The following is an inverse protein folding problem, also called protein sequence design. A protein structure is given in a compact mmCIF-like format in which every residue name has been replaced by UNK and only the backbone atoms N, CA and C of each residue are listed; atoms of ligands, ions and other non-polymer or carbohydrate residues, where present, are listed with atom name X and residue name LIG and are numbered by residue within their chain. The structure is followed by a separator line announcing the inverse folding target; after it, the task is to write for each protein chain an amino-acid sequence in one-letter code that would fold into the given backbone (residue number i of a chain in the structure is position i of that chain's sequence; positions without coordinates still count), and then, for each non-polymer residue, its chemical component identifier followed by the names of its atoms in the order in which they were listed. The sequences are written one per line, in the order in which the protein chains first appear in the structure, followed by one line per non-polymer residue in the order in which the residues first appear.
data_IF_104499766665
#
_entry.id   IF_104499766665
#
_cell.length_a   1.000
_cell.length_b   1.000
_cell.length_c   1.000
_cell.angle_alpha   90.00
_cell.angle_beta   90.00
_cell.angle_gamma   90.00
#
_symmetry.space_group_name_H-M   'P 1'
#
loop_
_entity.id
_entity.type
_entity.pdbx_description
1 polymer ?
#
# COMPACT_ATOMS: atom_id res chain seq x y z
N UNK A 1 8.37 16.28 -15.74
CA UNK A 1 7.68 17.52 -16.62
C UNK A 1 6.50 16.95 -17.44
N UNK A 2 6.91 15.23 -17.73
CA UNK A 2 6.10 14.89 -18.91
C UNK A 2 4.32 14.34 -18.13
N UNK A 3 4.55 13.98 -17.03
CA UNK A 3 2.90 13.67 -16.10
C UNK A 3 1.64 14.24 -16.28
N UNK A 4 2.08 15.76 -16.30
CA UNK A 4 0.93 16.71 -16.19
C UNK A 4 -0.05 16.90 -17.13
N UNK A 5 0.59 16.29 -18.40
CA UNK A 5 0.11 16.47 -19.78
C UNK A 5 -0.55 15.71 -19.80
N UNK A 6 -0.55 14.52 -19.09
CA UNK A 6 -1.41 13.01 -19.69
C UNK A 6 -2.48 12.71 -19.07
N UNK A 7 -2.43 13.70 -17.65
CA UNK A 7 -3.56 13.24 -16.81
C UNK A 7 -4.49 14.68 -17.26
N UNK A 8 -4.57 15.63 -17.85
CA UNK A 8 -5.76 16.94 -18.28
C UNK A 8 -5.73 16.12 -19.92
N UNK A 9 -4.77 15.29 -20.36
CA UNK A 9 -5.47 14.46 -21.81
C UNK A 9 -6.85 13.89 -21.63
N UNK A 10 -6.72 12.71 -20.22
CA UNK A 10 -7.66 11.99 -19.66
C UNK A 10 -8.95 12.07 -19.67
N UNK A 11 -8.85 13.80 -18.49
CA UNK A 11 -9.98 14.10 -18.34
C UNK A 11 -10.80 15.28 -19.09
N UNK A 12 -10.16 15.69 -19.86
CA UNK A 12 -10.97 16.10 -20.90
C UNK A 12 -12.09 15.43 -22.13
N UNK A 13 -11.13 13.72 -22.33
CA UNK A 13 -12.03 13.02 -23.09
C UNK A 13 -13.31 12.93 -22.50
N UNK A 14 -13.15 12.55 -21.34
CA UNK A 14 -14.13 12.37 -20.49
C UNK A 14 -15.61 13.45 -20.38
N UNK A 15 -15.15 14.93 -20.63
CA UNK A 15 -16.00 16.06 -20.14
C UNK A 15 -16.83 16.14 -22.18
N UNK A 16 -16.10 15.46 -22.77
CA UNK A 16 -16.97 16.22 -24.00
C UNK A 16 -17.82 15.19 -24.90
N UNK A 17 -18.00 14.66 -23.66
CA UNK A 17 -19.28 12.49 -24.09
C UNK A 17 -19.95 13.14 -23.18
N UNK A 18 -20.63 13.67 -22.45
CA UNK A 18 -21.59 13.70 -21.60
C UNK A 18 -22.06 15.61 -21.45
N UNK A 19 -23.40 15.51 -22.59
CA UNK A 19 -24.33 16.79 -22.38
C UNK A 19 -25.41 15.87 -22.81
N UNK A 20 -26.66 15.91 -21.62
CA UNK A 20 -27.82 16.62 -22.13
C UNK A 20 -28.52 15.76 -20.86
N UNK A 21 -29.29 17.06 -20.40
CA UNK A 21 -30.39 17.17 -19.28
C UNK A 21 -31.52 15.98 -19.29
N UNK A 22 -31.73 15.63 -18.34
CA UNK A 22 -33.23 16.02 -17.72
C UNK A 22 -33.67 15.61 -16.58
N UNK A 23 -34.63 16.23 -15.64
CA UNK A 23 -35.09 15.81 -14.06
C UNK A 23 -36.34 14.56 -14.10
N UNK A 24 -36.16 13.93 -12.94
CA UNK A 24 -37.17 13.11 -12.84
C UNK A 24 -37.27 12.26 -11.65
N UNK A 25 -37.56 12.37 -10.36
CA UNK A 25 -37.93 11.16 -9.38
C UNK A 25 -38.81 9.95 -9.45
N UNK A 26 -37.95 9.09 -9.53
CA UNK A 26 -39.71 8.23 -8.97
C UNK A 26 -39.11 7.20 -8.60
N UNK A 27 -39.75 6.81 -7.51
CA UNK A 27 -40.04 5.41 -7.15
C UNK A 27 -39.46 4.03 -7.00
N UNK A 28 -38.83 3.29 -6.54
CA UNK A 28 -38.65 1.75 -6.33
C UNK A 28 -39.98 0.99 -6.20
N UNK A 29 -40.28 0.11 -7.68
CA UNK A 29 -40.79 -0.89 -7.70
C UNK A 29 -39.91 -2.49 -8.34
N UNK A 30 -40.26 -3.49 -7.64
CA UNK A 30 -39.50 -4.70 -8.22
C UNK A 30 -41.23 -4.97 -9.55
N UNK A 31 -40.24 -5.61 -10.75
CA UNK A 31 -41.13 -6.16 -11.24
C UNK A 31 -40.10 -6.98 -12.48
N UNK A 32 -40.29 -8.50 -12.38
CA UNK A 32 -39.82 -8.85 -13.25
C UNK A 32 -39.86 -9.17 -14.80
N UNK A 33 -38.69 -9.77 -15.99
CA UNK A 33 -39.44 -10.61 -17.17
C UNK A 33 -39.06 -9.64 -18.17
N UNK A 34 -38.30 -10.17 -18.89
CA UNK A 34 -38.66 -11.19 -20.18
C UNK A 34 -37.43 -10.92 -21.89
N UNK A 35 -36.13 -11.38 -21.66
CA UNK A 35 -36.15 -11.55 -22.89
C UNK A 35 -36.24 -10.59 -23.96
N UNK A 36 -34.54 -10.72 -24.84
CA UNK A 36 -34.62 -10.02 -26.14
C UNK A 36 -33.01 -10.18 -26.78
N UNK A 37 -33.21 -11.46 -27.42
CA UNK A 37 -31.90 -11.48 -28.44
C UNK A 37 -31.12 -11.00 -29.15
N UNK A 38 -29.81 -10.49 -28.49
CA UNK A 38 -28.72 -10.19 -29.94
C UNK A 38 -27.39 -10.68 -29.99
N UNK A 39 -27.14 -11.67 -30.60
CA UNK A 39 -25.95 -12.43 -30.93
C UNK A 39 -24.77 -10.86 -31.16
N UNK A 40 -23.56 -10.59 -30.35
CA UNK A 40 -22.24 -10.32 -30.80
C UNK A 40 -21.48 -11.09 -29.67
N UNK A 41 -20.34 -12.10 -30.52
CA UNK A 41 -19.41 -12.72 -29.96
C UNK A 41 -18.42 -11.56 -29.78
N UNK A 42 -17.85 -11.90 -28.59
CA UNK A 42 -16.40 -11.53 -27.80
C UNK A 42 -16.33 -12.21 -26.82
N UNK A 43 -15.66 -13.48 -27.29
CA UNK A 43 -15.44 -14.47 -25.39
C UNK A 43 -14.37 -13.23 -24.81
N UNK A 44 -14.87 -13.04 -24.15
CA UNK A 44 -14.35 -12.12 -22.72
C UNK A 44 -15.51 -12.94 -21.35
N UNK A 45 -15.57 -13.85 -20.43
CA UNK A 45 -16.05 -14.44 -19.83
C UNK A 45 -16.58 -13.16 -18.92
N UNK A 46 -17.40 -12.78 -18.88
CA UNK A 46 -18.02 -12.11 -18.20
C UNK A 46 -17.96 -12.50 -16.34
N UNK A 47 -17.01 -11.67 -15.73
CA UNK A 47 -17.35 -12.31 -14.14
C UNK A 47 -18.35 -11.40 -13.65
N UNK A 48 -19.51 -12.31 -13.69
CA UNK A 48 -20.65 -11.69 -12.99
C UNK A 48 -20.59 -11.73 -11.27
N UNK A 49 -19.36 -10.79 -10.73
CA UNK A 49 -19.13 -10.24 -9.69
C UNK A 49 -19.72 -8.79 -8.88
N UNK A 50 -20.44 -8.82 -8.35
CA UNK A 50 -21.02 -7.19 -8.35
C UNK A 50 -19.23 -6.29 -7.86
N UNK A 51 -17.87 -6.09 -8.74
CA UNK A 51 -17.27 -5.23 -8.77
C UNK A 51 -17.92 -4.01 -7.96
N UNK A 52 -17.74 -3.71 -7.03
CA UNK A 52 -17.61 -2.28 -6.50
C UNK A 52 -16.57 -1.54 -7.33
N UNK A 53 -16.98 -0.87 -8.15
CA UNK A 53 -16.04 0.63 -9.02
C UNK A 53 -16.16 1.47 -7.67
N UNK A 54 -15.23 2.20 -7.31
CA UNK A 54 -14.26 3.51 -6.60
C UNK A 54 -14.45 4.36 -7.56
N UNK A 55 -15.55 5.08 -7.21
CA UNK A 55 -15.32 6.70 -7.51
C UNK A 55 -15.42 7.59 -6.65
N UNK A 56 -15.22 9.16 -6.72
CA UNK A 56 -14.89 9.77 -6.13
C UNK A 56 -15.74 10.05 -4.84
N UNK A 57 -17.19 9.37 -5.09
CA UNK A 57 -17.83 9.76 -3.70
C UNK A 57 -18.20 8.91 -2.74
N UNK A 58 -17.62 7.37 -3.74
CA UNK A 58 -17.58 6.15 -2.61
C UNK A 58 -16.16 6.40 -1.92
N UNK A 59 -15.36 6.79 -2.58
CA UNK A 59 -13.64 7.27 -2.05
C UNK A 59 -13.87 7.96 -0.69
N UNK A 60 -14.75 9.16 -1.04
CA UNK A 60 -14.93 10.32 0.07
C UNK A 60 -15.90 9.34 1.70
N UNK A 61 -16.64 8.89 0.83
CA UNK A 61 -17.28 8.63 2.14
C UNK A 61 -16.67 7.34 2.95
N UNK A 62 -15.48 6.66 2.43
CA UNK A 62 -14.51 5.40 2.63
C UNK A 62 -13.66 6.09 3.80
N UNK A 63 -13.05 7.41 3.38
CA UNK A 63 -12.49 8.24 3.91
C UNK A 63 -12.81 8.87 5.42
N UNK A 64 -14.22 9.07 5.21
CA UNK A 64 -15.31 9.74 6.24
C UNK A 64 -15.70 8.88 7.27
N UNK A 65 -15.38 7.80 6.99
CA UNK A 65 -15.48 6.42 7.80
C UNK A 65 -14.23 5.76 8.55
N UNK A 66 -13.13 6.41 7.81
CA UNK A 66 -11.69 5.89 8.05
C UNK A 66 -11.28 6.75 9.90
N UNK A 67 -11.00 5.71 11.02
CA UNK A 67 -10.55 6.36 11.98
C UNK A 67 -8.83 6.91 11.76
N UNK A 68 -8.46 8.05 11.02
CA UNK A 68 -7.13 8.84 10.92
C UNK A 68 -7.29 9.29 12.26
N UNK A 69 -5.65 8.74 13.03
CA UNK A 69 -5.17 9.19 14.46
C UNK A 69 -4.80 10.81 14.17
N UNK A 70 -5.02 11.77 14.88
CA UNK A 70 -4.63 13.54 14.51
C UNK A 70 -3.51 13.61 14.16
N UNK A 71 -2.62 12.79 15.07
CA UNK A 71 -0.81 12.69 14.65
C UNK A 71 -0.63 12.44 13.43
N UNK A 72 -1.19 11.23 12.49
CA UNK A 72 -0.94 10.90 11.05
C UNK A 72 -1.58 11.78 10.56
N UNK A 73 -2.75 12.74 10.51
CA UNK A 73 -3.45 13.52 9.89
C UNK A 73 -2.49 14.81 9.82
N UNK A 74 -1.69 14.75 10.89
CA UNK A 74 -0.99 16.45 11.20
C UNK A 74 0.41 15.77 9.95
N UNK A 75 1.24 14.65 9.79
CA UNK A 75 1.76 14.22 9.10
C UNK A 75 1.81 14.16 7.90
N UNK A 76 0.48 13.95 7.16
CA UNK A 76 0.35 14.08 6.20
C UNK A 76 0.17 15.53 5.57
N UNK A 77 -0.57 16.12 6.63
CA UNK A 77 -0.64 17.74 5.62
C UNK A 77 1.08 18.16 5.86
N UNK A 78 1.98 17.83 6.81
CA UNK A 78 3.57 17.86 6.83
C UNK A 78 4.09 17.46 5.31
N UNK A 79 3.73 16.37 4.81
CA UNK A 79 4.37 15.62 4.16
C UNK A 79 4.03 16.28 2.82
N UNK A 80 2.71 17.26 2.81
CA UNK A 80 2.72 18.20 1.34
C UNK A 80 3.34 19.16 1.22
N UNK A 81 3.66 19.62 2.75
CA UNK A 81 4.13 20.85 2.94
C UNK A 81 5.35 20.58 2.10
N UNK A 82 6.11 19.59 3.19
CA UNK A 82 7.49 19.06 2.60
C UNK A 82 8.09 18.92 0.84
N UNK A 83 6.95 18.29 0.47
CA UNK A 83 7.24 17.45 -0.98
C UNK A 83 5.55 17.66 -1.42
N UNK A 84 5.11 18.72 -2.23
CA UNK A 84 4.00 18.95 -2.79
C UNK A 84 3.81 17.65 -4.26
N UNK A 85 5.00 17.13 -4.72
CA UNK A 85 5.33 16.28 -5.33
C UNK A 85 4.88 14.96 -5.08
N UNK A 86 6.06 14.89 -3.78
CA UNK A 86 6.24 13.48 -3.13
C UNK A 86 4.84 12.88 -2.24
N UNK A 87 4.32 13.84 -2.18
CA UNK A 87 2.56 13.86 -1.10
C UNK A 87 2.24 12.28 -1.68
N UNK A 88 2.23 11.81 -3.09
CA UNK A 88 1.60 11.22 -3.41
C UNK A 88 2.37 9.47 -3.45
N UNK A 89 3.70 9.96 -2.92
CA UNK A 89 4.22 8.32 -2.59
C UNK A 89 3.62 7.94 -1.03
N UNK A 90 2.95 9.19 -0.22
CA UNK A 90 2.25 8.40 0.71
C UNK A 90 1.30 7.35 1.01
N UNK A 91 1.40 6.64 1.75
CA UNK A 91 -0.05 5.61 1.68
C UNK A 91 -1.04 6.55 2.18
N UNK A 92 -2.51 6.25 1.58
CA UNK A 92 -3.88 6.83 2.08
C UNK A 92 -4.42 6.65 3.44
N UNK A 93 -5.17 7.40 4.14
CA UNK A 93 -5.35 7.22 5.29
C UNK A 93 -6.15 5.63 5.56
N UNK A 94 -6.59 5.14 4.89
CA UNK A 94 -7.53 3.68 5.02
C UNK A 94 -6.42 2.56 4.86
N UNK A 95 -5.59 2.60 4.30
CA UNK A 95 -4.25 1.72 3.77
C UNK A 95 -3.40 2.07 5.68
N UNK A 96 -3.23 3.20 5.73
CA UNK A 96 -2.33 3.55 7.31
C UNK A 96 -3.06 3.17 8.46
N UNK A 97 -4.19 2.70 8.60
CA UNK A 97 -5.69 2.51 9.70
C UNK A 97 -5.83 0.61 9.21
N UNK A 98 -5.72 0.24 7.88
CA UNK A 98 -5.35 -0.92 7.89
C UNK A 98 -4.13 -1.75 8.41
N UNK A 99 -3.26 -1.08 8.14
CA UNK A 99 -1.92 -0.85 8.70
C UNK A 99 -1.28 -1.30 10.00
N UNK A 100 -2.20 -0.21 10.78
CA UNK A 100 -2.78 -0.40 12.45
C UNK A 100 -3.28 -1.42 12.80
N UNK A 101 -4.57 -1.56 12.21
CA UNK A 101 -5.10 -3.23 12.58
C UNK A 101 -4.58 -4.30 12.45
N UNK A 102 -3.59 -4.72 11.39
CA UNK A 102 -2.71 -5.64 11.19
C UNK A 102 -1.99 -5.37 12.38
N UNK A 103 -1.29 -4.65 12.78
CA UNK A 103 -0.13 -4.86 13.65
C UNK A 103 -0.88 -5.12 15.13
N UNK A 104 -2.18 -4.61 15.02
CA UNK A 104 -2.57 -5.07 16.19
C UNK A 104 -3.70 -6.47 16.50
N UNK A 105 -4.24 -7.30 15.16
CA UNK A 105 -4.33 -8.89 14.65
C UNK A 105 -3.69 -9.44 15.13
N UNK A 106 -2.71 -9.54 14.62
CA UNK A 106 -1.19 -10.15 14.58
C UNK A 106 -0.37 -10.61 16.15
N UNK A 107 -0.44 -8.88 16.60
CA UNK A 107 0.02 -8.55 17.75
C UNK A 107 1.76 -8.46 17.37
N UNK A 108 1.97 -8.30 16.85
CA UNK A 108 3.44 -7.54 15.86
C UNK A 108 4.08 -7.16 17.21
N UNK A 109 5.45 -7.65 17.26
CA UNK A 109 6.60 -7.06 18.10
C UNK A 109 7.45 -6.58 17.53
N UNK A 110 8.13 -6.84 16.37
CA UNK A 110 9.45 -7.24 15.98
C UNK A 110 8.97 -6.54 14.20
N UNK A 111 8.96 -5.33 13.61
CA UNK A 111 8.42 -5.23 12.34
C UNK A 111 9.86 -4.74 11.90
N UNK A 112 9.92 -5.16 10.41
CA UNK A 112 10.85 -4.15 9.41
C UNK A 112 10.09 -3.13 8.11
N UNK A 113 10.15 -2.01 7.65
CA UNK A 113 9.97 -1.52 7.13
C UNK A 113 11.23 -0.64 5.88
N UNK A 114 10.42 -1.07 5.01
CA UNK A 114 11.33 -0.73 3.30
C UNK A 114 10.99 0.36 2.39
N UNK A 115 11.62 1.44 2.86
CA UNK A 115 10.70 2.70 2.60
C UNK A 115 10.13 3.32 3.46
N UNK A 116 10.38 4.22 4.18
CA UNK A 116 9.67 5.14 5.07
C UNK A 116 9.21 6.18 4.72
N UNK A 117 10.28 7.13 3.82
CA UNK A 117 9.55 8.46 3.39
C UNK A 117 9.72 9.46 4.57
N UNK A 118 8.56 9.97 4.60
CA UNK A 118 8.14 11.08 5.80
C UNK A 118 7.30 10.24 6.94
N UNK A 119 7.21 9.01 6.95
CA UNK A 119 7.05 7.95 8.29
C UNK A 119 5.60 8.06 8.57
N UNK A 120 4.99 7.96 7.66
CA UNK A 120 3.20 7.69 7.56
C UNK A 120 2.67 6.23 8.21
N UNK A 121 3.53 5.45 7.11
CA UNK A 121 3.07 3.94 7.42
C UNK A 121 4.07 3.81 8.77
N UNK A 122 5.47 4.05 9.00
CA UNK A 122 6.05 4.12 10.36
C UNK A 122 5.37 4.27 11.57
N UNK A 123 4.93 5.47 11.08
CA UNK A 123 3.94 5.90 12.15
C UNK A 123 2.46 5.12 13.06
N UNK A 124 1.83 5.10 11.46
CA UNK A 124 0.85 4.16 11.83
C UNK A 124 1.10 2.32 12.48
N UNK A 125 1.71 2.16 12.42
CA UNK A 125 2.61 0.86 12.58
C UNK A 125 2.76 0.78 14.10
N UNK A 126 3.13 2.17 14.79
CA UNK A 126 3.70 2.08 15.92
C UNK A 126 2.88 2.93 16.88
N UNK A 127 2.11 3.32 16.36
CA UNK A 127 1.16 3.78 17.26
C UNK A 127 0.30 3.15 18.20
N UNK A 128 -0.25 1.67 17.61
CA UNK A 128 -0.26 0.73 18.55
C UNK A 128 0.48 0.07 19.92
N UNK A 129 1.66 -0.17 19.25
CA UNK A 129 2.84 -0.38 20.23
C UNK A 129 2.71 0.70 21.21
N UNK A 130 2.52 2.06 21.34
CA UNK A 130 2.65 2.60 22.24
C UNK A 130 1.53 2.35 23.96
N UNK A 131 0.60 1.29 23.64
CA UNK A 131 -0.03 0.58 24.71
C UNK A 131 0.56 -0.70 25.44
N UNK A 132 2.04 -0.97 24.74
CA UNK A 132 2.47 -1.90 25.28
C UNK A 132 3.86 -1.71 25.96
N UNK A 133 4.38 -3.15 27.22
CA UNK A 133 4.59 -2.70 27.98
C UNK A 133 6.12 -2.69 26.80
N UNK A 134 7.48 -2.08 27.49
CA UNK A 134 9.00 -1.90 26.42
C UNK A 134 9.84 -2.29 27.33
N UNK A 135 10.22 -3.20 27.23
CA UNK A 135 11.41 -4.09 27.73
C UNK A 135 12.93 -3.44 26.79
N UNK A 136 13.12 -2.44 26.34
CA UNK A 136 13.80 -1.87 26.06
C UNK A 136 14.77 -2.07 24.82
N UNK A 137 13.72 -3.32 24.14
CA UNK A 137 14.53 -3.73 22.59
C UNK A 137 14.19 -2.97 21.38
N UNK A 138 14.66 -2.95 20.56
CA UNK A 138 14.40 -2.70 19.54
C UNK A 138 13.12 -2.95 18.83
N UNK A 139 11.88 -2.15 18.14
CA UNK A 139 10.96 -2.79 17.57
C UNK A 139 10.73 -2.66 16.13
N UNK A 140 11.31 -1.36 15.87
CA UNK A 140 10.79 -0.74 14.61
C UNK A 140 12.41 -0.96 13.88
N UNK A 141 12.27 -1.38 12.72
CA UNK A 141 13.63 -0.91 11.36
C UNK A 141 12.94 -0.20 11.06
N UNK A 142 13.92 1.15 10.21
CA UNK A 142 13.39 2.02 9.87
C UNK A 142 14.10 2.16 8.33
N UNK A 143 14.28 1.42 7.07
CA UNK A 143 15.03 1.62 6.22
C UNK A 143 14.51 2.83 5.45
N UNK A 144 15.36 3.36 4.97
CA UNK A 144 15.41 4.72 3.92
C UNK A 144 16.28 5.19 3.79
N UNK A 145 16.50 5.27 1.95
CA UNK A 145 18.02 6.41 1.47
C UNK A 145 17.29 7.90 1.77
N UNK A 146 16.31 8.01 1.58
CA UNK A 146 16.27 9.49 1.91
C UNK A 146 15.95 10.00 3.44
N UNK A 147 17.41 10.85 3.71
CA UNK A 147 17.82 11.28 5.08
C UNK A 147 16.79 12.78 5.29
N UNK A 148 16.78 13.25 4.59
CA UNK A 148 15.89 14.25 4.52
C UNK A 148 14.26 14.10 5.14
N UNK A 149 13.87 13.45 3.98
CA UNK A 149 12.52 13.01 4.10
C UNK A 149 12.53 11.93 6.22
N UNK A 150 13.20 10.92 6.46
CA UNK A 150 13.15 10.75 7.44
C UNK A 150 13.39 11.62 8.30
N UNK A 151 13.94 12.59 8.72
CA UNK A 151 13.90 14.03 9.24
C UNK A 151 12.28 14.33 9.74
N UNK A 152 11.65 13.98 8.83
CA UNK A 152 10.15 14.41 8.91
C UNK A 152 9.57 13.15 9.54
N UNK A 153 9.91 11.89 9.85
CA UNK A 153 9.54 10.95 10.63
C UNK A 153 10.47 10.91 12.15
N UNK A 154 11.32 11.23 12.23
CA UNK A 154 11.97 11.56 13.38
C UNK A 154 10.63 12.21 13.76
N UNK A 155 10.65 14.03 14.02
CA UNK A 155 9.32 14.49 14.33
C UNK A 155 8.64 14.03 15.33
N UNK A 156 7.68 13.19 14.09
CA UNK A 156 6.68 12.68 14.34
C UNK A 156 6.98 11.58 15.33
N UNK A 157 8.02 10.47 15.07
CA UNK A 157 8.24 9.72 15.74
C UNK A 157 8.51 10.02 17.75
N UNK A 158 9.15 11.00 17.74
CA UNK A 158 9.28 11.97 18.84
C UNK A 158 7.67 12.38 19.24
N UNK A 159 7.17 12.92 18.42
CA UNK A 159 5.92 13.79 18.86
C UNK A 159 4.55 12.70 19.26
N UNK A 160 4.89 11.49 18.78
CA UNK A 160 4.62 10.19 19.03
C UNK A 160 4.72 9.50 20.61
N UNK A 161 6.39 10.05 20.97
CA UNK A 161 7.43 9.36 22.17
C UNK A 161 7.38 7.68 21.56
N UNK A 162 8.04 7.48 20.51
CA UNK A 162 8.26 5.94 20.16
C UNK A 162 9.51 5.79 19.37
N UNK A 163 10.48 7.36 19.17
CA UNK A 163 11.52 7.11 18.94
C UNK A 163 12.42 6.24 19.30
N UNK A 164 12.65 5.75 20.37
CA UNK A 164 13.25 4.95 21.70
C UNK A 164 12.48 3.82 21.33
N UNK A 165 11.79 3.32 20.09
CA UNK A 165 11.30 1.84 19.48
C UNK A 165 11.94 1.76 17.83
N UNK A 166 12.73 2.69 17.70
CA UNK A 166 13.20 2.60 16.46
C UNK A 166 14.21 2.66 16.33
N UNK A 167 14.82 2.01 14.87
CA UNK A 167 15.97 1.55 14.80
C UNK A 167 16.16 2.21 13.28
N UNK A 168 16.91 3.46 12.73
CA UNK A 168 17.02 3.68 11.92
C UNK A 168 18.28 3.25 11.13
N UNK A 169 18.21 3.32 9.58
CA UNK A 169 18.88 2.02 8.71
C UNK A 169 18.71 3.49 6.88
N UNK A 170 19.47 4.49 7.42
CA UNK A 170 19.56 5.11 6.14
C UNK A 170 20.82 4.72 4.93
N UNK A 171 20.02 4.28 4.04
CA UNK A 171 20.92 3.64 3.04
C UNK A 171 20.48 2.90 1.86
N UNK A 172 21.03 2.01 1.31
CA UNK A 172 20.73 1.15 0.10
C UNK A 172 19.68 0.32 1.01
N UNK A 173 18.60 -0.30 0.71
CA UNK A 173 17.93 -1.24 1.44
C UNK A 173 18.40 -2.81 1.35
N UNK A 174 19.19 -2.86 0.38
CA UNK A 174 19.85 -4.50 0.61
C UNK A 174 20.87 -4.59 1.38
N UNK A 175 21.76 -3.72 1.40
CA UNK A 175 22.77 -3.41 2.71
C UNK A 175 22.45 -3.75 3.93
N UNK A 176 21.29 -2.55 3.93
CA UNK A 176 20.76 -2.44 5.50
C UNK A 176 19.76 -3.80 6.04
N UNK A 177 19.39 -4.35 5.12
CA UNK A 177 18.66 -5.75 5.15
C UNK A 177 19.57 -7.34 5.55
N UNK A 178 20.44 -6.73 4.47
CA UNK A 178 22.22 -7.78 5.35
C UNK A 178 22.32 -7.71 6.25
N UNK A 179 22.76 -6.72 7.02
CA UNK A 179 23.42 -5.90 7.65
C UNK A 179 22.16 -6.42 9.57
N UNK A 180 20.79 -6.19 9.37
CA UNK A 180 19.91 -6.89 10.08
C UNK A 180 20.05 -7.80 9.97
N UNK A 181 19.77 -9.26 9.25
CA UNK A 181 19.99 -9.98 8.75
C UNK A 181 21.00 -10.90 9.37
N UNK A 182 22.49 -10.12 9.40
CA UNK A 182 23.78 -10.23 10.21
C UNK A 182 23.67 -10.32 11.70
N UNK A 183 22.60 -9.64 12.33
CA UNK A 183 22.87 -9.16 14.04
C UNK A 183 21.96 -9.83 14.45
N UNK A 184 20.29 -10.06 13.69
CA UNK A 184 19.40 -10.89 14.14
C UNK A 184 19.08 -11.97 13.63
N UNK A 185 19.49 -12.45 12.61
CA UNK A 185 19.20 -13.92 12.33
C UNK A 185 17.70 -14.31 11.44
N UNK A 186 17.52 -15.55 11.29
CA UNK A 186 16.16 -15.84 10.69
C UNK A 186 15.33 -16.15 12.00
N UNK A 187 14.17 -15.63 11.42
CA UNK A 187 12.72 -15.70 12.27
C UNK A 187 12.81 -14.82 13.31
N UNK A 188 13.01 -13.56 13.12
CA UNK A 188 13.14 -12.06 13.57
C UNK A 188 11.67 -11.80 13.73
N UNK A 189 11.44 -11.10 12.45
CA UNK A 189 10.22 -10.36 12.47
C UNK A 189 8.73 -10.95 12.43
N UNK A 190 7.92 -10.15 12.93
CA UNK A 190 6.47 -10.65 13.18
C UNK A 190 5.70 -9.84 11.85
N UNK A 191 6.47 -8.68 11.23
CA UNK A 191 5.70 -8.29 10.28
C UNK A 191 7.09 -7.53 9.07
N UNK A 192 6.86 -7.21 7.94
CA UNK A 192 7.48 -6.65 7.30
C UNK A 192 7.18 -5.63 5.92
N UNK A 193 7.42 -4.55 6.19
CA UNK A 193 6.03 -3.89 4.80
C UNK A 193 6.89 -3.23 4.15
N UNK A 194 6.89 -3.32 2.64
CA UNK A 194 7.91 -2.79 1.60
C UNK A 194 7.48 -1.96 0.88
N UNK A 195 7.74 -0.65 0.25
CA UNK A 195 7.54 0.31 -0.43
C UNK A 195 8.52 1.18 -1.01
N UNK A 196 9.23 0.14 -1.40
CA UNK A 196 10.48 0.47 -2.43
C UNK A 196 10.17 0.88 -3.82
N UNK A 197 11.43 1.12 -4.09
CA UNK A 197 11.98 0.80 -6.12
C UNK A 197 11.18 -0.23 -6.20
N UNK A 198 9.74 -0.45 -7.63
CA UNK A 198 9.23 -1.52 -7.74
C UNK A 198 10.06 -2.65 -8.48
N UNK A 199 11.45 -2.56 -8.41
CA UNK A 199 12.26 -3.42 -9.33
C UNK A 199 13.10 -4.21 -8.39
N UNK A 200 13.45 -3.68 -6.75
CA UNK A 200 13.85 -4.34 -6.20
C UNK A 200 12.42 -5.15 -5.11
N UNK A 201 11.29 -5.29 -5.51
CA UNK A 201 10.39 -5.98 -5.10
C UNK A 201 10.88 -7.49 -4.96
N UNK A 202 11.10 -8.40 -5.74
CA UNK A 202 11.45 -9.53 -5.56
C UNK A 202 13.32 -10.07 -4.93
N UNK A 203 13.73 -8.89 -4.84
CA UNK A 203 14.83 -9.00 -4.14
C UNK A 203 14.79 -8.81 -2.57
N UNK A 204 13.75 -7.78 -2.25
CA UNK A 204 13.52 -7.28 -0.45
C UNK A 204 12.48 -8.71 -0.17
N UNK A 205 11.28 -9.35 -1.16
CA UNK A 205 10.93 -10.41 -0.36
C UNK A 205 11.63 -11.40 -0.09
N UNK A 206 12.76 -12.27 -1.10
CA UNK A 206 13.13 -13.01 -0.87
C UNK A 206 14.48 -13.32 0.29
N UNK A 207 15.22 -11.84 0.68
CA UNK A 207 16.20 -11.44 1.76
C UNK A 207 14.96 -11.66 2.82
N UNK A 208 14.06 -11.17 2.65
CA UNK A 208 13.13 -10.89 4.09
C UNK A 208 12.52 -12.38 4.76
N UNK A 209 11.97 -13.16 3.77
CA UNK A 209 10.89 -14.27 4.08
C UNK A 209 12.36 -14.94 4.87
N UNK A 210 13.64 -15.44 5.01
CA UNK A 210 13.95 -16.33 6.29
C UNK A 210 14.20 -15.50 7.48
N UNK A 211 14.09 -14.07 6.91
CA UNK A 211 13.96 -13.32 8.35
C UNK A 211 12.65 -13.47 9.19
N UNK A 212 11.54 -13.76 8.71
CA UNK A 212 10.32 -13.67 9.17
C UNK A 212 9.95 -14.85 10.04
N UNK A 213 9.53 -14.46 11.22
CA UNK A 213 8.77 -15.88 11.81
C UNK A 213 7.47 -16.29 11.32
N UNK A 214 7.55 -17.87 11.46
CA UNK A 214 6.58 -18.36 10.99
C UNK A 214 4.49 -17.97 11.47
N UNK A 215 4.24 -17.63 10.69
CA UNK A 215 2.89 -17.26 10.78
C UNK A 215 3.24 -15.67 10.78
N UNK A 216 4.08 -14.75 10.30
CA UNK A 216 4.34 -13.17 10.04
C UNK A 216 4.10 -13.02 8.59
N UNK A 217 3.92 -11.66 8.46
CA UNK A 217 3.70 -11.50 7.68
C UNK A 217 4.56 -10.57 6.64
N UNK A 218 4.81 -10.84 5.15
CA UNK A 218 5.04 -10.04 4.94
C UNK A 218 3.95 -8.98 3.83
N UNK A 219 3.99 -7.72 3.89
CA UNK A 219 3.19 -6.79 2.46
C UNK A 219 3.97 -6.14 2.21
N UNK A 220 3.38 -6.20 0.59
CA UNK A 220 4.13 -5.56 -0.33
C UNK A 220 3.17 -4.20 -0.96
N UNK A 221 3.63 -2.79 -1.06
CA UNK A 221 2.58 -1.88 -1.88
C UNK A 221 2.85 -2.14 -2.96
N UNK A 222 1.20 -0.80 -3.65
CA UNK A 222 1.36 -0.85 -4.95
C UNK A 222 1.77 -1.74 -6.21
N UNK A 223 1.23 -3.08 -5.79
CA UNK A 223 1.50 -3.93 -6.61
C UNK A 223 0.13 -4.45 -7.80
N UNK A 224 -1.08 -3.35 -8.06
CA UNK A 224 -1.74 -2.93 -9.02
C UNK A 224 -1.43 -1.88 -9.51
N UNK A 225 -0.83 -1.11 -9.16
CA UNK A 225 0.83 -0.06 -9.60
C UNK A 225 -0.57 1.28 -11.03
N UNK A 226 -1.40 1.27 -10.39
CA UNK A 226 -2.42 2.58 -11.09
C UNK A 226 -2.87 1.91 -12.47
N UNK A 227 -3.18 0.25 -12.25
CA UNK A 227 -3.63 -0.62 -13.17
C UNK A 227 -2.81 -0.50 -14.79
N UNK A 228 -1.69 -0.28 -14.36
CA UNK A 228 -0.46 -0.38 -15.18
C UNK A 228 -0.24 -2.03 -15.98
N UNK A 229 -0.16 -2.93 -14.90
CA UNK A 229 -0.09 -4.28 -15.09
C UNK A 229 -0.74 -4.75 -16.25
N UNK A 230 -2.08 -4.22 -16.51
CA UNK A 230 -3.48 -4.94 -17.58
C UNK A 230 -3.19 -3.83 -18.59
N UNK A 231 -2.60 -2.77 -18.68
CA UNK A 231 -2.33 -1.48 -19.80
C UNK A 231 -1.62 -1.70 -20.69
N UNK A 232 -1.65 -2.50 -22.31
CA UNK A 232 -0.87 -2.90 -22.95
C UNK A 232 0.28 -1.42 -23.35
N UNK A 233 -0.29 0.26 -23.12
CA UNK A 233 1.02 0.99 -23.09
C UNK A 233 2.26 0.87 -22.07
N UNK A 234 1.88 0.02 -21.17
CA UNK A 234 2.90 -0.52 -20.21
C UNK A 234 4.13 -1.48 -19.91
N UNK A 235 3.85 -1.83 -20.80
CA UNK A 235 4.30 -3.42 -20.97
C UNK A 235 5.60 -3.86 -21.19
N UNK A 236 6.76 -1.88 -21.70
CA UNK A 236 7.81 -2.09 -21.81
C UNK A 236 8.13 -1.30 -20.22
N UNK A 237 7.58 -0.90 -20.04
CA UNK A 237 7.61 -0.20 -17.86
C UNK A 237 8.80 -1.16 -17.72
N UNK A 238 9.60 -1.03 -16.77
CA UNK A 238 10.46 -1.71 -16.27
C UNK A 238 9.86 -1.95 -15.08
N UNK A 239 8.85 -0.59 -14.16
CA UNK A 239 8.68 -0.66 -12.80
C UNK A 239 7.65 -1.75 -13.41
N UNK A 240 6.87 -1.67 -13.94
CA UNK A 240 5.28 -2.89 -14.27
C UNK A 240 5.79 -3.90 -14.70
N UNK A 241 6.46 -4.00 -14.94
CA UNK A 241 7.58 -5.53 -15.50
C UNK A 241 7.67 -6.28 -14.23
N UNK A 242 8.56 -5.63 -13.62
CA UNK A 242 9.02 -6.22 -12.04
C UNK A 242 7.89 -6.55 -11.24
N UNK A 243 6.47 -5.72 -11.41
CA UNK A 243 5.52 -5.82 -10.65
C UNK A 243 4.70 -6.90 -11.17
N UNK A 244 4.55 -7.04 -12.62
CA UNK A 244 4.17 -8.41 -12.97
C UNK A 244 4.39 -9.47 -13.00
N UNK A 245 5.86 -9.78 -12.41
CA UNK A 245 6.57 -10.60 -12.60
C UNK A 245 6.30 -10.77 -10.72
N UNK A 246 6.61 -10.35 -9.78
CA UNK A 246 6.31 -10.70 -8.75
C UNK A 246 4.85 -10.90 -8.11
N UNK A 247 4.25 -10.54 -8.64
CA UNK A 247 2.63 -10.87 -8.68
C UNK A 247 2.37 -12.45 -9.02
N UNK A 248 3.47 -12.43 -10.39
CA UNK A 248 2.99 -14.18 -10.82
C UNK A 248 3.77 -14.81 -9.87
N UNK A 249 4.84 -14.81 -9.50
CA UNK A 249 5.95 -15.20 -8.46
C UNK A 249 5.01 -15.79 -6.97
N UNK A 250 4.65 -14.52 -6.36
CA UNK A 250 4.21 -14.97 -5.29
C UNK A 250 2.65 -15.45 -5.01
N UNK A 251 2.24 -15.67 -6.07
CA UNK A 251 0.92 -16.77 -6.15
C UNK A 251 1.40 -17.81 -6.55
N UNK A 252 2.13 -18.70 -6.86
CA UNK A 252 2.81 -19.79 -6.80
C UNK A 252 3.92 -20.16 -5.92
N UNK A 253 4.16 -19.13 -4.74
CA UNK A 253 5.07 -19.59 -3.73
C UNK A 253 4.41 -20.39 -2.78
N UNK A 254 4.98 -21.30 -2.75
CA UNK A 254 3.98 -22.67 -1.62
C UNK A 254 4.39 -22.52 -0.32
N UNK A 255 5.88 -21.51 0.21
CA UNK A 255 6.52 -20.79 1.26
C UNK A 255 5.12 -20.15 2.09
N UNK A 256 4.42 -19.44 1.02
CA UNK A 256 3.44 -18.43 2.26
C UNK A 256 1.76 -18.68 1.73
N UNK A 257 1.10 -18.60 2.44
CA UNK A 257 -0.40 -18.04 1.99
C UNK A 257 -0.75 -16.78 1.41
N UNK A 258 -0.67 -16.23 0.29
CA UNK A 258 -1.18 -15.53 -0.34
C UNK A 258 -2.33 -14.72 -0.50
N UNK A 259 -2.34 -13.37 -0.03
CA UNK A 259 -3.41 -12.40 -0.82
C UNK A 259 -3.38 -11.33 -1.27
N UNK A 260 -4.07 -10.83 -2.80
CA UNK A 260 -3.87 -9.42 -3.05
C UNK A 260 -5.23 -8.61 -2.72
N UNK A 261 -5.16 -7.74 -2.13
CA UNK A 261 -5.80 -6.96 -1.79
C UNK A 261 -5.87 -5.44 -2.11
N UNK A 262 -7.09 -5.37 -2.38
CA UNK A 262 -7.13 -3.71 -3.55
C UNK A 262 -7.84 -2.82 -2.41
N UNK A 263 -6.60 -2.37 -1.77
CA UNK A 263 -6.36 -1.24 -0.55
C UNK A 263 -5.39 -0.33 -1.19
N UNK A 264 -5.14 1.18 -1.14
CA UNK A 264 -4.78 1.65 -1.67
C UNK A 264 -4.54 1.61 -3.36
N UNK A 265 -3.56 1.63 -3.70
CA UNK A 265 -2.60 0.93 -5.25
C UNK A 265 -2.35 -0.51 -4.78
N UNK A 266 -3.47 -0.92 -4.27
CA UNK A 266 -3.02 -2.50 -3.99
C UNK A 266 -1.95 -2.98 -3.29
N UNK A 267 -2.27 -3.84 -2.29
CA UNK A 267 -0.89 -4.56 -1.88
C UNK A 267 -1.32 -5.76 -1.79
N UNK A 268 0.20 -6.70 -1.70
CA UNK A 268 0.21 -8.22 -1.51
C UNK A 268 0.51 -9.00 -0.09
N UNK A 269 -0.32 -9.45 0.46
CA UNK A 269 0.14 -10.05 1.75
C UNK A 269 0.77 -11.61 1.68
N UNK A 270 1.44 -11.69 2.61
CA UNK A 270 2.01 -12.79 2.21
C UNK A 270 1.88 -13.51 3.74
N UNK A 271 1.68 -14.64 4.34
CA UNK A 271 1.79 -14.74 5.21
C UNK A 271 2.56 -16.68 4.84
N UNK A 272 3.65 -16.24 6.00
CA UNK A 272 5.23 -17.24 6.14
C UNK A 272 4.04 -18.70 6.78
N UNK A 273 4.81 -19.70 5.94
CA UNK A 273 3.90 -21.14 6.43
C UNK A 273 4.85 -21.66 7.28
#
# INVERSE_FOLDING_TARGET
YNLRQNHEKFTRRRLQRGGASSSGGESWSDDDKSSGTNSNSASGGTINSPLLRFDDALYEYLLKNTREPKLLKQLREETKAFSPVGARMQIPPEQGNFLRLVVEMINAEKIIEIGVFTGYSSLAMLLPMTERSYDGDVRFHACDIDDDAMAVARKFWKAAKVEHMVREHVGDAKVSVEHIKEEFGENYFDLAFVDADKRAYMGCYEQLLPMMKKGGLIIIDNVLWYGRPVNPDFDKDKKTIAIKEFNEFVVNDSRVSHSLVPIGDGISICRVR
#
